data_IF_408889421846
#
_entry.id   IF_408889421846
#
_cell.length_a   1.000
_cell.length_b   1.000
_cell.length_c   1.000
_cell.angle_alpha   90.00
_cell.angle_beta   90.00
_cell.angle_gamma   90.00
#
_symmetry.space_group_name_H-M   'P 1'
#
loop_
_entity.id
_entity.type
_entity.pdbx_description
1 polymer ?
#
# COMPACT_ATOMS: atom_id res chain seq x y z
N UNK A 1 -16.61 -14.17 -8.04
CA UNK A 1 -15.06 -13.81 -8.65
C UNK A 1 -15.18 -12.68 -9.90
N UNK A 2 -13.81 -12.11 -10.00
CA UNK A 2 -13.73 -11.14 -10.91
C UNK A 2 -12.49 -11.39 -11.83
N UNK A 3 -12.87 -10.88 -12.95
CA UNK A 3 -12.58 -11.47 -14.51
C UNK A 3 -12.24 -10.31 -15.09
N UNK A 4 -10.43 -9.60 -15.06
CA UNK A 4 -9.98 -8.76 -16.14
C UNK A 4 -9.64 -9.28 -17.31
N UNK A 5 -9.89 -8.44 -18.34
CA UNK A 5 -9.92 -8.95 -19.63
C UNK A 5 -8.62 -7.80 -19.41
N UNK A 6 -7.58 -8.25 -20.81
CA UNK A 6 -6.63 -7.71 -21.21
C UNK A 6 -6.24 -8.32 -22.96
N UNK A 7 -5.97 -6.78 -23.70
CA UNK A 7 -5.48 -6.73 -24.72
C UNK A 7 -3.78 -6.73 -24.90
N UNK A 8 -3.22 -6.87 -26.18
CA UNK A 8 -1.59 -7.06 -25.83
C UNK A 8 -0.70 -5.70 -25.52
N UNK A 9 -2.10 -4.75 -25.70
CA UNK A 9 -1.37 -3.14 -25.21
C UNK A 9 -1.92 -2.98 -23.37
N UNK A 10 -3.00 -3.57 -23.44
CA UNK A 10 -2.86 -3.70 -21.34
C UNK A 10 -1.61 -4.03 -20.90
N UNK A 11 -0.78 -5.18 -21.44
CA UNK A 11 0.16 -5.98 -20.62
C UNK A 11 1.19 -4.75 -20.52
N UNK A 12 1.53 -4.14 -22.12
CA UNK A 12 2.28 -3.16 -22.48
C UNK A 12 1.66 -2.15 -21.44
N UNK A 13 0.71 -2.09 -21.02
CA UNK A 13 0.57 -0.24 -20.17
C UNK A 13 0.29 -1.32 -18.90
N UNK A 14 0.70 -2.33 -18.33
CA UNK A 14 0.49 -2.25 -16.81
C UNK A 14 1.73 -2.02 -15.84
N UNK A 15 1.30 -1.27 -15.22
CA UNK A 15 2.59 -0.90 -13.77
C UNK A 15 2.42 -1.08 -12.52
N UNK A 16 3.18 -1.05 -12.21
CA UNK A 16 2.93 -1.21 -10.25
C UNK A 16 3.75 0.23 -9.85
N UNK A 17 2.64 0.80 -9.16
CA UNK A 17 2.90 2.21 -8.26
C UNK A 17 4.18 1.87 -7.36
N UNK A 18 4.95 3.11 -7.14
CA UNK A 18 5.80 2.88 -6.07
C UNK A 18 5.75 3.03 -4.61
N UNK A 19 4.61 3.77 -4.37
CA UNK A 19 4.47 4.59 -3.33
C UNK A 19 3.00 4.02 -2.60
N UNK A 20 2.89 3.59 -1.52
CA UNK A 20 1.65 3.70 -0.89
C UNK A 20 0.22 4.69 -1.85
N UNK A 21 -0.55 4.15 -2.06
CA UNK A 21 -1.69 5.56 -2.45
C UNK A 21 -2.61 5.20 -0.95
N UNK A 22 -2.38 7.10 -0.21
CA UNK A 22 -2.93 6.80 0.94
C UNK A 22 -4.32 6.49 0.96
N UNK A 23 -5.01 6.85 0.35
CA UNK A 23 -6.59 6.83 0.62
C UNK A 23 -7.17 5.14 0.70
N UNK A 24 -6.43 4.86 -0.24
CA UNK A 24 -6.43 2.86 -0.63
C UNK A 24 -6.19 2.62 0.72
N UNK A 25 -5.18 2.99 1.37
CA UNK A 25 -4.24 2.41 3.02
C UNK A 25 -5.73 2.70 4.21
N UNK A 26 -6.22 3.92 4.23
CA UNK A 26 -7.38 4.66 5.01
C UNK A 26 -8.57 3.41 4.59
N UNK A 27 -8.76 3.34 3.50
CA UNK A 27 -9.85 2.32 3.15
C UNK A 27 -9.57 0.72 3.55
N UNK A 28 -8.38 0.73 3.53
CA UNK A 28 -7.88 -0.99 3.84
C UNK A 28 -7.61 -0.90 5.03
N UNK A 29 -7.54 -0.07 5.97
CA UNK A 29 -6.87 -0.03 7.18
C UNK A 29 -8.77 -0.05 8.17
N UNK A 30 -9.59 0.77 7.48
CA UNK A 30 -10.82 0.65 7.97
C UNK A 30 -11.71 -1.13 7.78
N UNK A 31 -10.89 -1.38 6.65
CA UNK A 31 -11.46 -2.99 6.75
C UNK A 31 -10.94 -3.32 7.66
N UNK A 32 -9.36 -3.46 8.58
CA UNK A 32 -9.37 -4.60 9.40
C UNK A 32 -10.31 -3.96 10.92
N UNK A 33 -11.13 -3.06 11.14
CA UNK A 33 -11.75 -3.12 11.80
C UNK A 33 -12.85 -3.65 11.87
N UNK A 34 -13.28 -3.95 10.68
CA UNK A 34 -14.68 -4.94 10.14
C UNK A 34 -14.11 -6.52 10.36
N UNK A 35 -12.94 -6.69 10.85
CA UNK A 35 -12.53 -8.74 10.40
C UNK A 35 -11.80 -8.35 11.52
N UNK A 36 -11.74 -10.12 11.41
CA UNK A 36 -11.18 -10.82 12.59
C UNK A 36 -10.17 -11.54 11.64
N UNK A 37 -10.37 -11.71 10.11
CA UNK A 37 -9.23 -12.90 9.15
C UNK A 37 -8.13 -11.61 9.36
N UNK A 38 -6.75 -12.12 9.36
CA UNK A 38 -5.76 -11.56 9.11
C UNK A 38 -5.67 -10.66 10.53
N UNK A 39 -5.92 -10.71 12.03
CA UNK A 39 -6.00 -9.74 12.75
C UNK A 39 -4.43 -10.26 13.21
N UNK A 40 -3.91 -11.05 13.49
CA UNK A 40 -2.83 -10.99 13.98
C UNK A 40 -1.69 -10.64 13.48
N UNK A 41 -1.81 -10.47 12.36
CA UNK A 41 -0.67 -9.58 11.73
C UNK A 41 -0.66 -8.19 11.82
N UNK A 42 -1.72 -7.30 12.35
CA UNK A 42 -1.67 -6.29 12.23
C UNK A 42 -2.37 -6.10 13.83
N UNK A 43 -1.91 -6.55 14.74
CA UNK A 43 -2.36 -7.07 16.01
C UNK A 43 -1.51 -5.79 16.54
N UNK A 44 -0.48 -5.27 16.30
CA UNK A 44 0.53 -4.20 17.11
C UNK A 44 -0.44 -2.90 16.42
N UNK A 45 -0.43 -2.55 15.42
CA UNK A 45 -1.20 -1.63 14.34
C UNK A 45 -2.73 -1.28 15.41
N UNK A 46 -3.10 -2.22 15.50
CA UNK A 46 -5.10 -2.58 15.86
C UNK A 46 -4.82 -1.82 17.27
N UNK A 47 -3.95 -2.41 18.17
CA UNK A 47 -3.78 -1.63 19.70
C UNK A 47 -3.70 -0.46 20.17
N UNK A 48 -2.19 -0.24 18.98
CA UNK A 48 -2.03 1.34 19.05
C UNK A 48 -2.81 2.25 18.54
N UNK A 49 -3.26 1.96 17.29
CA UNK A 49 -4.37 2.73 16.52
C UNK A 49 -5.73 2.95 17.35
N UNK A 50 -6.17 1.76 17.99
CA UNK A 50 -7.30 1.70 19.40
C UNK A 50 -7.03 2.77 20.63
N UNK A 51 -5.83 2.53 20.71
CA UNK A 51 -5.30 3.55 21.94
C UNK A 51 -5.17 5.25 21.31
N UNK A 52 -4.65 5.55 20.11
CA UNK A 52 -4.42 6.70 19.74
C UNK A 52 -6.08 7.53 19.57
N UNK A 53 -7.08 6.39 18.97
CA UNK A 53 -8.14 7.40 18.32
C UNK A 53 -9.00 7.30 19.45
N UNK A 54 -8.79 6.52 21.17
CA UNK A 54 -9.30 6.83 22.59
C UNK A 54 -9.04 8.22 22.98
N UNK A 55 -7.81 8.26 22.82
CA UNK A 55 -6.97 9.63 23.48
C UNK A 55 -7.60 11.05 22.62
N UNK A 56 -7.30 10.63 21.17
CA UNK A 56 -8.05 12.03 20.07
C UNK A 56 -9.05 11.92 20.24
N UNK A 57 -10.23 11.10 20.74
CA UNK A 57 -11.62 11.39 20.98
C UNK A 57 -11.81 11.21 19.19
N UNK A 58 -11.64 10.48 18.61
CA UNK A 58 -12.15 9.92 16.86
C UNK A 58 -12.62 8.98 17.15
N UNK A 59 -12.85 7.85 18.06
CA UNK A 59 -13.96 6.76 17.74
C UNK A 59 -15.15 6.93 17.43
N UNK A 60 -15.97 7.95 17.88
CA UNK A 60 -17.16 8.23 16.99
C UNK A 60 -17.28 8.33 15.77
N UNK A 61 -16.16 9.24 15.25
CA UNK A 61 -16.52 9.42 13.63
C UNK A 61 -15.66 8.37 13.01
N UNK A 62 -15.09 7.53 13.64
CA UNK A 62 -14.60 6.21 13.17
C UNK A 62 -16.33 5.66 12.82
N UNK A 63 -16.53 5.62 14.14
CA UNK A 63 -17.62 4.28 13.91
C UNK A 63 -18.54 5.29 13.35
N UNK A 64 -19.12 6.35 13.72
CA UNK A 64 -20.58 6.84 12.94
C UNK A 64 -20.43 7.37 11.27
N UNK A 65 -19.01 7.83 10.77
CA UNK A 65 -18.74 8.70 9.51
C UNK A 65 -18.04 7.80 8.75
N UNK A 66 -16.59 7.09 9.24
CA UNK A 66 -16.28 6.51 8.42
C UNK A 66 -16.42 5.04 8.01
N UNK A 67 -16.47 3.95 8.88
CA UNK A 67 -16.51 2.43 9.38
C UNK A 67 -17.82 2.78 7.71
N UNK A 68 -18.73 3.20 8.15
CA UNK A 68 -20.32 3.08 7.43
C UNK A 68 -19.73 3.24 5.98
N UNK A 69 -18.94 4.37 4.99
CA UNK A 69 -18.55 4.63 4.08
C UNK A 69 -17.85 3.67 3.31
N UNK A 70 -16.86 2.85 3.96
CA UNK A 70 -15.78 2.00 3.81
C UNK A 70 -16.06 1.03 4.41
N UNK A 71 -17.06 0.11 4.00
CA UNK A 71 -17.67 -0.38 4.57
C UNK A 71 -17.39 -1.54 4.03
N UNK A 72 -16.70 -2.56 4.34
CA UNK A 72 -16.30 -4.44 3.96
C UNK A 72 -17.29 -4.95 3.45
N UNK A 73 -17.15 -4.73 1.89
CA UNK A 73 -18.70 -5.66 1.11
C UNK A 73 -18.40 -5.47 0.04
N UNK A 74 -19.37 -5.68 -1.13
CA UNK A 74 -19.81 -5.78 -2.39
C UNK A 74 -19.36 -3.99 -3.09
N UNK A 75 -18.89 -3.26 -2.32
CA UNK A 75 -18.61 -2.02 -2.67
C UNK A 75 -18.79 -0.67 -1.84
N UNK A 76 -18.02 0.42 -2.02
CA UNK A 76 -17.79 0.88 -1.86
C UNK A 76 -17.46 2.27 -2.16
N UNK A 77 -17.78 3.58 -1.98
CA UNK A 77 -17.70 5.00 -3.40
C UNK A 77 -16.86 5.02 -3.61
N UNK A 78 -16.34 5.29 -5.26
CA UNK A 78 -14.88 5.64 -5.65
C UNK A 78 -14.23 6.69 -5.64
N UNK A 79 -15.13 8.05 -5.48
CA UNK A 79 -14.96 8.88 -5.12
C UNK A 79 -14.09 9.52 -3.81
N UNK A 80 -13.74 8.08 -2.92
CA UNK A 80 -12.87 8.19 -1.91
C UNK A 80 -11.61 7.94 -2.14
N UNK A 81 -11.17 7.05 -3.33
CA UNK A 81 -10.17 6.73 -4.04
C UNK A 81 -9.81 7.49 -5.27
N UNK A 82 -9.56 8.49 -5.36
CA UNK A 82 -9.25 9.91 -6.36
C UNK A 82 -7.71 9.58 -7.09
N UNK A 83 -7.77 9.71 -8.28
CA UNK A 83 -6.37 9.45 -9.23
C UNK A 83 -5.05 9.89 -8.35
N UNK A 84 -5.51 11.18 -8.14
CA UNK A 84 -4.81 12.42 -7.95
C UNK A 84 -4.10 11.89 -6.12
N UNK A 85 -4.86 11.01 -5.28
CA UNK A 85 -4.20 10.12 -4.53
C UNK A 85 -2.98 9.75 -4.18
N UNK A 86 -2.64 9.54 -5.76
CA UNK A 86 -1.20 9.00 -6.15
C UNK A 86 0.14 10.23 -5.94
N UNK A 87 -0.75 11.31 -5.84
CA UNK A 87 0.38 12.51 -5.68
C UNK A 87 0.29 12.74 -4.27
N UNK A 88 0.52 12.06 -3.58
CA UNK A 88 -0.02 12.54 -2.36
C UNK A 88 -1.15 12.35 -1.52
N UNK A 89 -1.76 12.46 0.20
CA UNK A 89 -2.99 12.64 0.81
C UNK A 89 -3.65 14.23 0.34
N UNK A 90 -2.79 15.49 0.40
CA UNK A 90 -3.35 16.24 0.23
C UNK A 90 -3.92 16.45 -1.63
N UNK A 91 -3.26 16.16 -2.46
CA UNK A 91 -3.92 16.09 -3.64
C UNK A 91 -5.78 15.54 -3.95
N UNK A 92 -5.00 14.40 -3.09
CA UNK A 92 -6.12 12.82 -2.73
C UNK A 92 -7.76 14.06 -2.14
N UNK A 93 -7.34 14.05 -1.09
CA UNK A 93 -8.23 14.74 -0.37
C UNK A 93 -8.97 16.15 -1.21
N UNK A 94 -7.96 16.95 -1.81
CA UNK A 94 -8.50 18.23 -2.51
C UNK A 94 -9.35 17.09 -3.52
N UNK A 95 -9.09 16.21 -4.20
CA UNK A 95 -9.59 15.71 -5.09
C UNK A 95 -11.42 15.26 -4.81
N UNK A 96 -11.50 14.29 -3.49
CA UNK A 96 -12.46 14.27 -2.80
C UNK A 96 -13.45 15.39 -2.38
N UNK A 97 -12.57 16.56 -2.14
CA UNK A 97 -13.69 17.80 -1.92
C UNK A 97 -14.35 18.28 -3.20
N UNK A 98 -13.38 18.19 -4.14
CA UNK A 98 -13.90 18.98 -5.67
C UNK A 98 -14.79 17.91 -6.49
N UNK A 99 -14.91 16.83 -5.84
CA UNK A 99 -16.00 15.66 -6.47
C UNK A 99 -17.18 16.30 -6.87
N UNK A 100 -17.49 16.66 -8.19
CA UNK A 100 -19.07 16.67 -8.93
C UNK A 100 -20.32 16.36 -7.74
N UNK A 101 -20.93 17.47 -7.37
CA UNK A 101 -21.82 16.49 -6.73
C UNK A 101 -23.12 15.51 -6.82
N UNK A 102 -23.31 15.69 -8.35
CA UNK A 102 -23.91 14.38 -9.28
C UNK A 102 -23.11 13.12 -9.27
N UNK A 103 -22.12 13.03 -9.38
CA UNK A 103 -21.34 11.82 -9.22
C UNK A 103 -21.05 11.30 -7.59
N UNK A 104 -21.47 12.39 -6.31
CA UNK A 104 -21.18 11.93 -4.98
C UNK A 104 -22.57 10.76 -5.34
N UNK A 105 -23.99 11.80 -5.47
CA UNK A 105 -24.94 11.47 -5.66
C UNK A 105 -25.28 9.65 -5.97
N UNK A 106 -25.16 10.01 -7.31
CA UNK A 106 -25.48 8.40 -7.98
C UNK A 106 -24.47 7.39 -7.06
N UNK A 107 -22.76 7.62 -6.05
CA UNK A 107 -22.28 6.68 -6.08
C UNK A 107 -22.83 5.94 -4.53
N UNK A 108 -23.14 7.61 -3.83
CA UNK A 108 -24.16 7.44 -2.66
C UNK A 108 -25.42 6.40 -2.60
N UNK A 109 -25.94 6.50 -3.79
CA UNK A 109 -27.40 5.58 -4.29
C UNK A 109 -26.42 4.48 -4.18
N UNK A 110 -25.79 4.19 -4.94
CA UNK A 110 -25.34 2.40 -4.92
C UNK A 110 -24.83 2.16 -4.05
N UNK A 111 -24.25 2.79 -2.95
CA UNK A 111 -23.52 2.02 -1.73
C UNK A 111 -25.13 2.04 -1.05
N UNK A 112 -26.37 2.33 -0.81
CA UNK A 112 -27.21 2.60 0.00
C UNK A 112 -27.80 0.97 -1.07
N UNK A 113 -27.99 0.87 -2.41
CA UNK A 113 -28.69 -0.05 -2.98
C UNK A 113 -28.34 -1.11 -2.23
N UNK A 114 -26.64 -1.64 -2.09
CA UNK A 114 -26.08 -3.15 -2.31
C UNK A 114 -25.67 -3.44 -0.15
N UNK A 115 -25.80 -2.32 0.23
CA UNK A 115 -25.45 -2.22 1.93
C UNK A 115 -26.06 -1.16 2.39
N UNK A 116 -26.88 -0.69 2.28
CA UNK A 116 -27.58 0.35 2.98
C UNK A 116 -27.02 1.18 3.14
N UNK A 117 -27.65 2.75 3.40
CA UNK A 117 -26.50 4.24 3.67
C UNK A 117 -27.04 4.57 4.96
N UNK A 118 -26.33 4.69 5.94
CA UNK A 118 -26.87 5.98 7.36
C UNK A 118 -27.37 7.10 6.78
N UNK A 119 -28.40 7.61 7.33
CA UNK A 119 -29.46 8.81 7.26
C UNK A 119 -28.69 10.01 6.55
N UNK A 120 -27.17 10.27 7.61
CA UNK A 120 -26.43 11.18 7.20
C UNK A 120 -25.56 11.43 5.86
N UNK A 121 -25.61 10.32 5.08
CA UNK A 121 -24.27 10.17 4.06
C UNK A 121 -24.60 11.22 2.71
N UNK A 122 -26.29 11.59 2.51
CA UNK A 122 -26.49 12.58 1.51
C UNK A 122 -26.25 13.84 1.74
N UNK A 123 -25.45 14.20 2.98
CA UNK A 123 -24.94 15.23 3.17
C UNK A 123 -23.64 15.80 2.75
N UNK A 124 -23.12 14.55 2.09
CA UNK A 124 -21.67 14.59 1.30
C UNK A 124 -22.26 14.77 -0.29
N UNK A 125 -23.35 15.94 -0.70
CA UNK A 125 -23.52 16.31 -1.69
C UNK A 125 -23.48 17.44 -1.66
N UNK A 126 -23.43 18.01 -0.32
CA UNK A 126 -23.13 19.40 0.14
C UNK A 126 -21.30 19.64 0.20
N UNK A 127 -21.33 20.29 -0.10
CA UNK A 127 -19.79 20.84 -0.02
C UNK A 127 -18.96 21.00 1.99
N UNK A 128 -20.33 21.42 2.54
CA UNK A 128 -19.77 21.08 3.98
C UNK A 128 -19.72 19.91 4.27
N UNK A 129 -20.57 19.10 4.08
CA UNK A 129 -20.67 17.61 4.25
C UNK A 129 -19.05 16.76 4.02
N UNK A 130 -18.55 17.27 2.79
CA UNK A 130 -17.13 17.08 1.92
C UNK A 130 -16.21 17.56 3.09
N UNK A 131 -16.36 18.87 3.52
CA UNK A 131 -15.12 19.27 4.04
C UNK A 131 -14.93 18.42 5.23
N UNK A 132 -16.33 18.44 6.14
CA UNK A 132 -16.05 17.32 7.30
C UNK A 132 -15.84 15.81 7.18
N UNK A 133 -16.08 15.18 5.87
CA UNK A 133 -15.28 14.15 5.81
C UNK A 133 -13.96 13.96 5.87
N UNK A 134 -13.46 15.24 4.67
CA UNK A 134 -11.95 15.34 4.42
C UNK A 134 -11.27 15.81 5.68
N UNK A 135 -12.14 16.43 6.48
CA UNK A 135 -11.37 16.43 8.19
C UNK A 135 -11.34 15.09 8.34
N UNK A 136 -12.22 14.12 8.78
CA UNK A 136 -12.05 13.10 9.24
C UNK A 136 -11.04 12.20 9.02
N UNK A 137 -11.30 12.01 7.32
CA UNK A 137 -10.13 11.40 6.63
C UNK A 137 -8.62 11.73 6.96
N UNK A 138 -8.39 13.13 7.14
CA UNK A 138 -7.27 14.05 7.54
C UNK A 138 -6.54 13.08 9.12
N UNK A 139 -7.95 13.44 9.24
CA UNK A 139 -7.38 12.81 11.16
C UNK A 139 -7.17 11.60 11.52
N UNK A 140 -7.87 10.98 10.77
CA UNK A 140 -7.83 9.11 10.64
C UNK A 140 -6.78 8.79 9.81
N UNK A 141 -5.86 9.70 8.90
CA UNK A 141 -4.74 9.00 8.50
C UNK A 141 -4.14 9.26 9.40
N UNK A 142 -3.68 10.49 10.16
CA UNK A 142 -2.69 11.12 10.77
C UNK A 142 -2.52 10.05 12.07
N UNK A 143 -3.43 9.67 12.51
CA UNK A 143 -3.89 8.54 13.77
C UNK A 143 -3.52 7.16 13.61
N UNK A 144 -3.69 6.96 12.23
CA UNK A 144 -3.91 5.49 11.87
C UNK A 144 -2.52 4.69 11.12
N UNK A 145 -2.42 5.82 10.27
CA UNK A 145 -1.67 5.48 9.11
C UNK A 145 -0.28 5.80 9.27
N UNK A 146 0.17 7.66 9.71
CA UNK A 146 1.04 8.20 9.65
C UNK A 146 2.56 7.62 10.18
N UNK A 147 1.39 7.04 11.72
CA UNK A 147 2.38 6.79 13.01
C UNK A 147 3.56 5.26 12.04
N UNK A 148 3.54 4.49 11.24
CA UNK A 148 3.51 3.46 10.67
C UNK A 148 4.04 3.76 9.05
N UNK A 149 3.98 5.09 8.68
CA UNK A 149 4.52 4.93 7.12
C UNK A 149 5.79 4.34 7.08
N UNK A 150 7.05 4.21 7.79
CA UNK A 150 8.37 3.90 7.67
C UNK A 150 8.17 2.51 7.44
N UNK A 151 7.12 1.13 8.49
CA UNK A 151 7.11 0.25 8.29
C UNK A 151 6.34 -0.36 7.05
N UNK A 152 4.63 0.35 6.65
CA UNK A 152 4.29 0.74 5.68
C UNK A 152 5.57 0.65 4.17
N UNK A 153 6.23 1.51 3.91
CA UNK A 153 6.94 2.05 3.03
C UNK A 153 7.79 0.72 2.93
N UNK A 154 8.58 0.17 4.33
CA UNK A 154 9.75 -0.86 3.71
C UNK A 154 8.87 -2.44 3.14
N UNK A 155 7.65 -2.26 3.46
CA UNK A 155 6.90 -3.40 3.35
C UNK A 155 6.30 -3.88 2.21
N UNK A 156 6.30 -2.37 1.18
CA UNK A 156 5.52 -2.15 -0.49
C UNK A 156 7.06 -2.12 -0.70
N UNK A 157 8.25 -2.02 -0.45
CA UNK A 157 9.53 -2.25 -1.12
C UNK A 157 9.99 -3.89 -1.63
N UNK A 158 9.83 -4.58 -0.16
CA UNK A 158 10.32 -5.72 -0.31
C UNK A 158 8.74 -6.56 -1.25
N UNK A 159 8.21 -6.02 -1.02
CA UNK A 159 6.67 -7.03 -1.97
C UNK A 159 7.34 -6.04 -3.49
N UNK A 160 7.78 -5.05 -3.53
CA UNK A 160 8.13 -4.67 -5.34
C UNK A 160 9.10 -5.06 -5.52
N UNK A 161 10.06 -5.71 -4.69
CA UNK A 161 11.62 -6.87 -5.38
C UNK A 161 10.93 -7.82 -5.65
N UNK A 162 10.21 -8.48 -4.80
CA UNK A 162 9.64 -10.03 -5.43
C UNK A 162 9.31 -9.49 -6.80
N UNK A 163 8.05 -8.10 -7.17
CA UNK A 163 7.69 -8.01 -8.40
C UNK A 163 8.53 -8.11 -9.33
N UNK A 164 9.58 -7.08 -8.89
CA UNK A 164 10.30 -6.94 -10.10
C UNK A 164 10.80 -8.34 -10.46
N UNK A 165 11.19 -9.14 -9.66
CA UNK A 165 12.19 -10.75 -10.12
C UNK A 165 10.71 -11.27 -10.74
N UNK A 166 9.98 -11.03 -10.77
CA UNK A 166 8.67 -11.94 -11.47
C UNK A 166 9.11 -11.30 -12.88
N UNK A 167 8.68 -10.15 -12.60
CA UNK A 167 8.60 -9.30 -14.29
C UNK A 167 10.14 -9.53 -14.87
N UNK A 168 11.28 -9.69 -13.69
CA UNK A 168 12.41 -9.84 -15.19
C UNK A 168 12.57 -11.57 -15.47
N UNK A 169 11.99 -12.19 -14.84
CA UNK A 169 12.02 -13.89 -14.61
C UNK A 169 11.43 -14.42 -16.05
N UNK A 170 9.74 -13.55 -15.82
CA UNK A 170 9.11 -14.65 -16.38
C UNK A 170 7.50 -13.32 -17.15
N UNK A 171 8.23 -12.17 -17.31
CA UNK A 171 7.33 -11.36 -17.93
C UNK A 171 6.10 -10.86 -17.34
N UNK A 172 5.43 -10.11 -17.48
CA UNK A 172 4.23 -9.38 -17.27
C UNK A 172 3.09 -10.64 -16.93
N UNK A 173 2.93 -11.71 -17.14
CA UNK A 173 2.23 -13.10 -17.29
C UNK A 173 2.99 -13.52 -15.43
N UNK A 174 4.02 -13.78 -15.48
CA UNK A 174 4.24 -14.21 -14.45
C UNK A 174 4.37 -12.97 -12.98
N UNK A 175 4.33 -11.69 -13.60
CA UNK A 175 4.04 -10.38 -12.08
C UNK A 175 2.66 -10.49 -11.78
N UNK A 176 1.44 -10.84 -13.11
CA UNK A 176 -0.14 -11.04 -12.84
C UNK A 176 0.13 -12.51 -11.44
N UNK A 177 0.87 -13.44 -11.88
CA UNK A 177 -0.14 -14.76 -11.36
C UNK A 177 0.66 -14.59 -10.02
N UNK A 178 2.14 -13.94 -9.84
CA UNK A 178 2.48 -13.27 -8.69
C UNK A 178 1.73 -12.89 -7.78
N UNK A 179 0.75 -12.18 -7.85
CA UNK A 179 -0.03 -11.15 -7.19
C UNK A 179 -0.20 -11.65 -5.94
N UNK A 180 -0.91 -13.21 -5.92
CA UNK A 180 -1.52 -13.48 -4.67
C UNK A 180 -1.80 -15.05 -5.15
N UNK A 181 -2.31 -15.64 -3.95
CA UNK A 181 -2.84 -16.99 -3.81
C UNK A 181 -4.10 -17.30 -4.64
N UNK A 182 -5.07 -16.31 -4.96
CA UNK A 182 -6.09 -16.49 -5.16
C UNK A 182 -6.42 -15.37 -6.27
N UNK A 183 -5.30 -15.81 -7.11
CA UNK A 183 -4.74 -14.61 -8.08
C UNK A 183 -4.25 -15.58 -9.29
N UNK A 184 -4.96 -15.39 -10.13
CA UNK A 184 -4.46 -16.69 -11.60
C UNK A 184 -4.12 -16.27 -12.67
N UNK A 185 -3.29 -15.87 -13.37
CA UNK A 185 -3.20 -15.12 -14.91
C UNK A 185 -3.92 -17.01 -15.65
N UNK A 186 -4.59 -16.77 -16.21
CA UNK A 186 -4.96 -17.40 -17.59
C UNK A 186 -5.09 -16.99 -19.24
N UNK A 187 -4.06 -16.30 -19.77
CA UNK A 187 -3.74 -15.26 -21.02
C UNK A 187 -5.30 -15.74 -22.07
N UNK A 188 -6.05 -14.59 -21.92
CA UNK A 188 -5.95 -13.24 -22.04
C UNK A 188 -6.71 -12.33 -20.25
N UNK A 189 -7.16 -13.48 -19.56
CA UNK A 189 -7.46 -12.84 -17.76
C UNK A 189 -6.77 -13.44 -16.54
N UNK A 190 -7.11 -12.15 -16.01
CA UNK A 190 -6.75 -12.23 -14.90
C UNK A 190 -8.01 -12.68 -13.88
N UNK A 191 -7.92 -13.78 -13.57
CA UNK A 191 -8.89 -14.39 -12.54
C UNK A 191 -8.59 -13.70 -10.60
N UNK A 192 -9.66 -13.28 -10.02
CA UNK A 192 -9.27 -12.42 -9.27
C UNK A 192 -10.66 -13.45 -8.17
N UNK A 193 -10.01 -14.27 -6.94
CA UNK A 193 -10.91 -14.74 -6.09
C UNK A 193 -11.66 -13.57 -5.35
N UNK A 194 -12.80 -13.25 -5.30
CA UNK A 194 -13.77 -11.97 -4.63
C UNK A 194 -15.13 -13.01 -4.15
N UNK A 195 -14.96 -12.38 -2.79
CA UNK A 195 -16.13 -13.41 -2.07
C UNK A 195 -17.91 -13.01 -2.34
N UNK A 196 -17.55 -11.92 -2.72
CA UNK A 196 -18.89 -10.89 -2.67
C UNK A 196 -18.79 -10.40 -4.36
N UNK A 197 -18.01 -10.69 -5.06
CA UNK A 197 -18.12 -10.01 -6.33
C UNK A 197 -18.23 -10.94 -7.63
N UNK A 198 -18.93 -10.61 -8.18
CA UNK A 198 -19.23 -11.80 -9.47
C UNK A 198 -19.25 -10.84 -10.67
N UNK A 199 -17.52 -10.44 -11.91
CA UNK A 199 -18.01 -9.13 -12.55
C UNK A 199 -16.75 -9.22 -13.63
N UNK A 200 -16.75 -9.19 -14.66
CA UNK A 200 -16.27 -8.91 -16.32
C UNK A 200 -15.73 -7.74 -16.18
N UNK A 201 -14.23 -7.01 -16.33
CA UNK A 201 -13.63 -5.94 -16.71
C UNK A 201 -12.97 -6.25 -17.67
N UNK A 202 -13.36 -4.96 -18.86
CA UNK A 202 -12.24 -5.23 -19.63
C UNK A 202 -11.55 -3.90 -20.59
N UNK A 203 -10.07 -4.18 -20.56
CA UNK A 203 -9.65 -2.77 -20.33
C UNK A 203 -9.10 -2.45 -21.15
N UNK A 204 -9.41 -2.74 -22.34
CA UNK A 204 -9.69 -2.51 -23.50
C UNK A 204 -8.35 -1.07 -24.26
N UNK A 205 -7.44 -1.77 -23.94
CA UNK A 205 -5.99 -0.73 -24.08
C UNK A 205 -5.28 0.23 -22.97
N UNK A 206 -6.51 0.46 -22.43
CA UNK A 206 -5.86 1.43 -20.68
C UNK A 206 -4.98 0.74 -20.39
N UNK A 207 -4.68 -0.37 -19.95
CA UNK A 207 -3.54 -1.24 -19.35
C UNK A 207 -4.55 -1.30 -17.49
N UNK A 208 -3.20 -2.15 -16.69
CA UNK A 208 -4.06 -1.90 -15.10
C UNK A 208 -2.80 -1.64 -14.57
N UNK A 209 -3.27 -0.75 -13.62
CA UNK A 209 -2.52 0.04 -12.19
C UNK A 209 -2.81 -1.14 -10.96
N UNK A 210 -1.61 -1.57 -10.89
CA UNK A 210 -1.45 -2.64 -9.42
C UNK A 210 -0.59 -1.59 -8.46
N UNK A 211 -1.72 -1.63 -7.43
CA UNK A 211 -1.08 -0.85 -6.33
C UNK A 211 -1.38 -1.87 -5.19
N UNK A 212 0.23 -1.85 -4.65
CA UNK A 212 0.20 -2.32 -3.44
C UNK A 212 -0.38 -1.68 -2.12
N UNK A 213 -0.61 -2.11 -1.17
CA UNK A 213 -1.34 -2.20 -0.03
C UNK A 213 -1.04 -2.87 1.34
N UNK A 214 -0.42 -2.10 2.24
CA UNK A 214 -0.01 -2.93 3.80
C UNK A 214 -1.29 -3.66 3.89
N UNK A 215 -2.65 -2.85 4.23
CA UNK A 215 -3.79 -3.11 4.54
C UNK A 215 -4.67 -4.06 4.40
N UNK A 216 -4.22 -4.00 3.05
CA UNK A 216 -5.27 -4.90 1.63
C UNK A 216 -4.90 -6.33 2.40
N UNK A 217 -5.82 -7.21 2.59
CA UNK A 217 -5.31 -8.92 3.04
C UNK A 217 -6.34 -9.87 2.34
N UNK A 218 -5.34 -10.42 1.60
CA UNK A 218 -6.21 -11.95 0.84
C UNK A 218 -6.85 -11.38 -0.16
N UNK A 219 -7.79 -10.84 -0.74
CA UNK A 219 -8.84 -10.29 -1.60
C UNK A 219 -7.84 -9.13 -1.94
N UNK A 220 -8.48 -8.67 -3.42
CA UNK A 220 -7.74 -7.43 -4.13
C UNK A 220 -9.12 -6.56 -4.16
N UNK A 221 -8.92 -5.60 -4.35
CA UNK A 221 -10.02 -4.42 -4.67
C UNK A 221 -9.81 -3.69 -6.05
N UNK A 222 -10.85 -4.19 -6.73
CA UNK A 222 -10.35 -3.31 -7.74
C UNK A 222 -11.14 -1.85 -7.46
N UNK A 223 -11.30 -0.89 -8.40
CA UNK A 223 -12.08 0.27 -8.30
C UNK A 223 -13.25 -0.39 -8.87
N UNK A 224 -14.38 0.24 -8.58
CA UNK A 224 -15.65 -0.01 -8.37
C UNK A 224 -16.26 0.38 -10.30
N UNK A 225 -15.96 1.52 -10.98
CA UNK A 225 -16.37 2.32 -12.16
C UNK A 225 -15.77 1.50 -13.35
N UNK A 226 -15.91 1.12 -14.21
CA UNK A 226 -15.19 0.40 -15.25
C UNK A 226 -14.97 1.23 -16.28
N UNK A 227 -15.86 2.62 -16.21
CA UNK A 227 -14.85 3.94 -16.98
C UNK A 227 -13.61 4.35 -16.91
N UNK A 228 -13.61 4.21 -14.85
CA UNK A 228 -12.46 4.99 -14.48
C UNK A 228 -10.97 3.95 -15.10
N UNK A 229 -9.70 4.79 -14.88
CA UNK A 229 -8.51 4.14 -15.04
C UNK A 229 -8.41 3.21 -14.23
N UNK A 230 -8.24 1.78 -14.86
CA UNK A 230 -8.10 0.17 -13.97
C UNK A 230 -7.09 0.07 -13.01
N UNK A 231 -8.02 -0.01 -11.50
CA UNK A 231 -6.61 -0.28 -10.51
C UNK A 231 -7.37 -0.93 -9.77
N UNK A 232 -5.90 -2.06 -9.50
CA UNK A 232 -6.19 -3.09 -8.92
C UNK A 232 -5.38 -2.92 -7.28
N UNK A 233 -5.79 -3.18 -6.48
CA UNK A 233 -5.07 -3.12 -4.61
C UNK A 233 -4.86 -4.81 -4.48
N UNK A 234 -4.02 -4.76 -4.03
CA UNK A 234 -3.48 -5.77 -4.49
C UNK A 234 -2.74 -6.48 -2.84
N UNK A 235 -2.83 -8.06 -1.93
CA UNK A 235 -2.08 -7.77 -0.63
C UNK A 235 -0.72 -8.16 -0.92
N UNK A 236 0.01 -7.24 0.05
CA UNK A 236 1.43 -7.78 -0.08
C UNK A 236 2.14 -9.08 0.20
N UNK A 237 3.15 -9.43 -0.59
CA UNK A 237 3.24 -10.62 -0.19
C UNK A 237 3.51 -11.18 0.97
N UNK A 238 2.94 -12.02 1.92
CA UNK A 238 3.22 -12.41 3.03
C UNK A 238 3.87 -13.96 3.79
N UNK A 239 5.01 -13.70 3.73
CA UNK A 239 6.16 -14.34 4.55
C UNK A 239 5.38 -15.20 5.80
N UNK A 240 5.35 -16.17 6.16
CA UNK A 240 4.53 -16.26 7.39
C UNK A 240 6.11 -16.26 8.59
N UNK A 241 5.87 -15.44 9.47
CA UNK A 241 6.91 -14.78 10.02
C UNK A 241 6.66 -15.77 11.75
N UNK A 242 7.48 -16.89 12.08
CA UNK A 242 7.71 -17.11 13.16
C UNK A 242 8.16 -16.26 14.06
N UNK A 243 7.52 -15.27 14.98
CA UNK A 243 7.85 -15.26 16.14
C UNK A 243 8.92 -13.62 16.42
N UNK A 244 8.53 -13.17 17.23
CA UNK A 244 9.08 -11.51 17.50
C UNK A 244 10.48 -11.51 18.14
N UNK A 245 11.30 -10.74 17.54
CA UNK A 245 12.74 -10.26 18.17
C UNK A 245 13.99 -10.86 17.41
N UNK A 246 14.18 -10.36 16.40
CA UNK A 246 15.61 -10.40 15.29
C UNK A 246 16.54 -8.72 15.15
N UNK A 247 15.20 -7.24 15.20
CA UNK A 247 16.26 -6.42 15.08
C UNK A 247 16.74 -6.10 16.09
N UNK A 248 17.29 -6.41 17.47
CA UNK A 248 17.80 -6.53 18.23
C UNK A 248 19.27 -6.94 17.92
N UNK A 249 19.44 -8.49 17.37
CA UNK A 249 20.69 -9.50 16.77
C UNK A 249 21.19 -8.60 16.01
N UNK A 250 20.90 -7.77 14.59
CA UNK A 250 21.48 -7.03 13.56
C UNK A 250 22.19 -5.52 14.45
N UNK A 251 21.66 -5.31 14.70
CA UNK A 251 21.80 -4.00 15.59
C UNK A 251 22.85 -4.41 16.89
N UNK A 252 23.03 -5.39 17.61
CA UNK A 252 23.76 -5.91 18.61
C UNK A 252 25.56 -6.29 17.78
N UNK A 253 25.04 -6.83 16.47
CA UNK A 253 25.90 -7.24 15.68
C UNK A 253 27.19 -5.85 14.35
N UNK A 254 26.23 -5.42 14.27
CA UNK A 254 26.30 -4.35 13.21
C UNK A 254 26.79 -2.88 13.81
N UNK A 255 25.79 -2.91 14.79
CA UNK A 255 25.77 -1.04 15.37
C UNK A 255 24.47 -0.25 14.88
N UNK A 256 23.90 0.15 15.39
CA UNK A 256 22.42 1.23 15.03
C UNK A 256 22.87 1.18 13.46
N UNK A 257 23.57 2.09 13.72
CA UNK A 257 23.90 3.14 11.74
C UNK A 257 24.01 2.19 10.98
N UNK A 258 24.95 1.19 10.87
CA UNK A 258 25.27 0.29 9.82
C UNK A 258 23.53 -0.67 9.53
N UNK A 259 23.06 -1.13 10.57
CA UNK A 259 21.85 -1.59 10.51
C UNK A 259 20.93 -1.51 9.81
N UNK A 260 21.09 0.09 10.06
CA UNK A 260 19.87 0.64 9.32
C UNK A 260 20.30 0.73 7.79
N UNK A 261 21.34 1.15 7.65
CA UNK A 261 21.93 1.52 5.94
C UNK A 261 22.33 0.20 5.76
N UNK A 262 22.16 -1.00 6.18
CA UNK A 262 22.23 -2.16 5.55
C UNK A 262 20.79 -2.37 5.16
N UNK A 263 19.80 -1.88 5.51
CA UNK A 263 17.99 -2.17 5.63
C UNK A 263 17.95 -1.39 4.49
N UNK A 264 17.85 0.06 4.34
CA UNK A 264 18.10 0.52 2.95
C UNK A 264 18.56 0.96 1.97
N UNK A 265 19.62 -0.03 2.58
CA UNK A 265 20.59 -0.27 1.05
C UNK A 265 19.73 -1.48 0.08
N UNK A 266 18.58 -2.35 0.81
CA UNK A 266 17.62 -3.47 0.61
C UNK A 266 16.98 -2.75 -0.82
N UNK A 267 16.52 -1.37 -1.21
CA UNK A 267 15.81 -1.10 -1.96
C UNK A 267 16.54 -0.63 -3.61
N UNK A 268 17.56 -0.12 -2.57
CA UNK A 268 18.56 0.40 -3.58
C UNK A 268 18.76 2.04 -2.65
N UNK A 269 19.55 2.49 -2.62
CA UNK A 269 19.34 4.00 -2.14
C UNK A 269 20.97 4.63 -2.21
N UNK A 270 20.57 5.95 -2.04
CA UNK A 270 22.00 7.00 -2.97
C UNK A 270 22.80 7.08 -0.96
N UNK A 271 24.21 8.23 -1.65
CA UNK A 271 24.93 8.08 0.06
C UNK A 271 23.70 9.12 0.67
N UNK A 272 23.28 10.25 -0.04
CA UNK A 272 22.62 10.77 0.54
C UNK A 272 20.95 10.47 1.21
N UNK A 273 20.63 9.58 0.46
CA UNK A 273 19.21 9.11 0.69
C UNK A 273 19.25 7.89 2.19
N UNK A 274 20.70 7.31 2.40
CA UNK A 274 21.31 6.74 3.42
C UNK A 274 21.37 7.70 4.70
N UNK A 275 22.07 8.54 4.23
CA UNK A 275 22.61 9.72 5.11
C UNK A 275 20.98 10.33 5.78
N UNK A 276 19.65 10.67 5.38
CA UNK A 276 18.95 11.00 5.79
C UNK A 276 18.07 10.39 6.66
N UNK A 277 17.94 8.85 5.99
CA UNK A 277 17.51 7.14 6.65
C UNK A 277 18.41 7.05 8.26
N UNK A 278 19.48 7.15 8.22
CA UNK A 278 20.66 6.99 9.55
C UNK A 278 20.77 7.97 10.40
N UNK A 279 20.04 9.32 9.83
CA UNK A 279 20.19 10.44 10.98
C UNK A 279 21.85 11.37 11.10
N UNK A 280 22.49 10.90 10.24
CA UNK A 280 23.85 11.17 10.13
C UNK A 280 24.65 11.87 8.69
N UNK A 281 25.92 12.19 8.98
CA UNK A 281 26.13 13.03 8.08
C UNK A 281 26.55 12.25 6.10
N UNK A 282 26.40 12.65 5.34
CA UNK A 282 27.31 11.99 3.95
C UNK A 282 28.72 11.47 4.51
N UNK A 283 28.91 12.01 4.78
CA UNK A 283 30.85 11.69 5.49
C UNK A 283 30.64 10.35 6.41
N UNK A 284 29.60 10.25 6.83
CA UNK A 284 29.42 9.27 7.89
C UNK A 284 29.08 8.01 7.42
N UNK A 285 28.37 8.35 6.19
CA UNK A 285 27.66 7.22 5.26
C UNK A 285 28.49 6.71 4.41
N UNK A 286 29.60 7.36 4.08
CA UNK A 286 30.69 7.12 2.82
C UNK A 286 31.45 5.66 3.82
N UNK A 287 32.08 6.29 4.81
CA UNK A 287 32.24 5.23 5.71
C UNK A 287 31.73 4.03 5.84
N UNK A 288 30.37 4.10 7.02
CA UNK A 288 29.55 3.16 7.35
C UNK A 288 29.26 2.25 5.67
N UNK A 289 29.06 3.02 4.18
CA UNK A 289 29.24 1.95 3.31
C UNK A 289 30.21 1.36 2.71
N UNK A 290 31.70 1.68 3.01
CA UNK A 290 32.78 1.35 3.14
C UNK A 290 32.54 0.02 3.66
N UNK A 291 32.82 0.15 5.19
CA UNK A 291 32.73 -1.62 6.13
C UNK A 291 31.47 -2.07 5.38
N UNK A 292 30.36 -1.87 5.30
CA UNK A 292 30.00 -2.90 4.07
C UNK A 292 29.92 -3.59 3.67
N UNK A 293 30.60 -2.27 2.37
CA UNK A 293 30.97 -3.09 1.11
C UNK A 293 32.94 -4.15 1.20
N UNK A 294 33.13 -3.51 2.39
CA UNK A 294 34.46 -4.40 1.94
C UNK A 294 33.97 -5.72 3.30
N UNK A 295 33.11 -5.82 3.52
CA UNK A 295 32.54 -7.05 4.08
C UNK A 295 31.85 -7.90 3.45
N UNK A 296 31.68 -7.43 2.12
CA UNK A 296 30.90 -8.23 1.40
C UNK A 296 29.17 -8.30 0.92
N UNK A 297 29.13 -7.19 1.91
CA UNK A 297 27.31 -7.00 2.43
C UNK A 297 26.40 -6.01 1.38
N UNK A 298 27.10 -5.19 0.76
CA UNK A 298 26.85 -4.10 -0.14
C UNK A 298 27.31 -4.00 -1.41
N UNK A 299 27.19 -3.55 -2.31
CA UNK A 299 27.57 -3.55 -3.42
C UNK A 299 27.33 -1.53 -3.82
N UNK A 300 27.91 -0.91 -4.56
CA UNK A 300 27.71 0.88 -4.88
C UNK A 300 28.71 0.69 -6.16
N UNK A 301 26.99 0.83 -7.33
CA UNK A 301 27.66 1.28 -8.69
C UNK A 301 26.91 3.33 -8.57
N UNK A 302 28.29 4.07 -9.44
CA UNK A 302 28.33 5.04 -9.89
C UNK A 302 27.04 5.31 -10.58
N UNK A 303 26.45 6.54 -10.29
CA UNK A 303 24.97 6.53 -11.28
C UNK A 303 25.05 8.00 -11.66
N UNK A 304 25.30 8.16 -12.61
CA UNK A 304 25.64 9.75 -13.05
C UNK A 304 26.08 10.77 -11.73
N UNK A 305 25.91 11.49 -10.99
CA UNK A 305 26.66 12.44 -10.22
C UNK A 305 25.95 11.55 -8.85
N UNK A 306 26.07 10.64 -8.59
CA UNK A 306 25.31 9.99 -7.24
C UNK A 306 26.00 8.51 -7.73
N UNK A 307 25.83 7.72 -6.26
CA UNK A 307 26.46 6.32 -5.81
C UNK A 307 25.62 5.71 -5.07
N UNK A 308 24.88 4.51 -5.72
CA UNK A 308 23.61 3.72 -5.77
C UNK A 308 24.44 2.33 -4.91
N UNK A 309 23.59 2.65 -3.48
CA UNK A 309 24.42 1.34 -2.76
C UNK A 309 23.02 0.36 -3.08
N UNK A 310 23.43 -1.28 -2.96
CA UNK A 310 22.79 -2.18 -3.28
C UNK A 310 22.85 -3.42 -2.27
N UNK A 311 22.01 -4.43 -1.94
CA UNK A 311 22.16 -5.38 -1.27
C UNK A 311 23.63 -6.47 -2.08
N UNK A 312 24.16 -7.02 -1.66
CA UNK A 312 24.73 -8.57 -2.00
C UNK A 312 23.98 -9.63 -1.75
N UNK A 313 23.76 -11.06 -2.32
CA UNK A 313 23.21 -12.04 -1.98
C UNK A 313 24.01 -12.10 -0.50
N UNK A 314 25.31 -11.83 0.33
CA UNK A 314 25.23 -12.01 1.11
C UNK A 314 24.86 -10.78 2.16
N UNK A 315 24.57 -9.67 1.97
CA UNK A 315 23.38 -8.57 2.78
C UNK A 315 22.64 -9.07 2.48
N UNK A 316 21.84 -9.34 1.52
CA UNK A 316 20.30 -10.01 1.33
C UNK A 316 20.09 -11.37 2.22
N UNK A 317 20.90 -12.10 2.37
CA UNK A 317 21.04 -13.29 3.61
C UNK A 317 20.94 -12.81 5.32
N UNK A 318 22.32 -12.01 5.38
CA UNK A 318 22.07 -11.56 6.78
C UNK A 318 20.99 -10.67 7.12
N UNK A 319 19.94 -9.68 6.20
CA UNK A 319 18.91 -9.39 6.64
C UNK A 319 17.94 -10.28 6.75
N UNK A 320 18.00 -11.28 5.78
CA UNK A 320 17.06 -12.64 6.03
C UNK A 320 16.47 -13.23 7.27
N UNK A 321 18.50 -13.36 7.75
CA UNK A 321 18.66 -13.83 8.92
C UNK A 321 17.95 -13.18 10.33
N UNK A 322 17.80 -11.76 10.23
CA UNK A 322 18.03 -11.13 11.45
C UNK A 322 16.72 -10.04 11.07
N UNK A 323 15.82 -10.76 10.06
CA UNK A 323 14.47 -10.10 9.73
C UNK A 323 13.02 -10.46 10.91
N UNK A 324 13.21 -10.24 11.81
CA UNK A 324 12.48 -10.57 12.64
C UNK A 324 11.76 -9.38 13.80
#
# INVERSE_FOLDING_TARGET
MLRIRFTDADLARTRVVHEPDPLWEVGQSLHRFQTRQGRWAYAHWYRGTCQRLRESGQQRVLREMLVPLFRRGPYYPDFLNPAEASEGLAAGLEAVLATPPRRVLAELLTLAGVSGAPPWVPELVRPDGRRELVRALRDYHATAIAPYGEEIQARIDADRVIRCRALLDGGVEALLDGLGPDIHWRRPVLYVGHPTVDRDIRLDGRGLKLVPSYFCWQTPVPIADPAMDPVLVYPLHQQPSPVQSAGASLTSLLGRTRAIVLRAAAAGATTGELARVAGVSASSISQHTTVLRDAGLITSQRQAASVLHTLTPLGASMLRANLG
#
